data_IF_665394663710
#
_entry.id   IF_665394663710
#
_cell.length_a   1.000
_cell.length_b   1.000
_cell.length_c   1.000
_cell.angle_alpha   90.00
_cell.angle_beta   90.00
_cell.angle_gamma   90.00
#
_symmetry.space_group_name_H-M   'P 1'
#
loop_
_entity.id
_entity.type
_entity.pdbx_description
1 polymer ?
#
# COMPACT_ATOMS: atom_id res chain seq x y z
N UNK A 1 -16.02 3.70 17.86
CA UNK A 1 -15.08 3.29 16.45
C UNK A 1 -14.01 4.13 16.77
N UNK A 2 -13.71 5.61 17.48
CA UNK A 2 -12.43 5.92 17.59
C UNK A 2 -11.54 5.34 18.43
N UNK A 3 -12.51 4.67 20.05
CA UNK A 3 -11.64 4.50 21.00
C UNK A 3 -10.84 3.16 21.05
N UNK A 4 -11.81 1.99 20.10
CA UNK A 4 -11.38 0.79 19.22
C UNK A 4 -10.19 0.91 18.12
N UNK A 5 -10.11 2.06 17.56
CA UNK A 5 -9.29 2.68 16.50
C UNK A 5 -8.07 2.76 17.06
N UNK A 6 -7.90 3.58 18.50
CA UNK A 6 -7.02 3.42 19.14
C UNK A 6 -6.14 2.89 19.52
N UNK A 7 -6.70 1.98 20.27
CA UNK A 7 -6.33 0.58 20.93
C UNK A 7 -5.60 -0.51 19.77
N UNK A 8 -6.71 -0.35 18.76
CA UNK A 8 -6.00 -1.34 17.43
C UNK A 8 -4.76 -0.74 17.16
N UNK A 9 -4.45 0.83 16.93
CA UNK A 9 -3.44 1.59 16.92
C UNK A 9 -1.68 0.97 17.87
N UNK A 10 -2.53 0.99 18.56
CA UNK A 10 -1.66 0.72 20.00
C UNK A 10 -1.33 -0.57 20.18
N UNK A 11 -1.56 -1.59 19.45
CA UNK A 11 -1.37 -2.96 19.58
C UNK A 11 -0.88 -3.24 18.55
N UNK A 12 -0.81 -2.50 17.34
CA UNK A 12 0.40 -2.78 16.38
C UNK A 12 1.62 -2.13 16.41
N UNK A 13 1.77 -1.16 17.39
CA UNK A 13 2.85 -0.69 17.63
C UNK A 13 3.36 -1.37 18.30
N UNK A 14 3.02 -1.93 19.60
CA UNK A 14 3.10 -3.20 20.37
C UNK A 14 4.09 -3.98 19.63
N UNK A 15 3.09 -4.45 18.90
CA UNK A 15 3.38 -5.40 17.82
C UNK A 15 5.01 -5.35 17.07
N UNK A 16 5.07 -3.65 16.44
CA UNK A 16 6.28 -3.59 16.11
C UNK A 16 7.88 -3.50 16.57
N UNK A 17 7.34 -3.19 18.45
CA UNK A 17 8.43 -3.43 19.22
C UNK A 17 8.62 -4.89 19.40
N UNK A 18 7.38 -5.90 19.84
CA UNK A 18 8.40 -7.03 19.80
C UNK A 18 9.44 -7.54 18.56
N UNK A 19 8.44 -7.19 17.34
CA UNK A 19 9.41 -7.52 16.18
C UNK A 19 10.63 -7.09 16.49
N UNK A 20 11.44 -5.66 16.97
CA UNK A 20 12.42 -5.40 17.49
C UNK A 20 13.18 -6.01 18.24
N UNK A 21 12.44 -6.36 19.74
CA UNK A 21 13.03 -7.52 20.54
C UNK A 21 13.63 -9.05 19.79
N UNK A 22 12.70 -9.19 18.88
CA UNK A 22 12.55 -10.74 18.29
C UNK A 22 14.15 -10.76 17.41
N UNK A 23 14.58 -9.34 17.18
CA UNK A 23 15.71 -9.61 16.27
C UNK A 23 17.36 -9.05 17.48
N UNK A 24 16.76 -8.90 18.66
CA UNK A 24 17.99 -9.14 19.63
C UNK A 24 18.00 -10.57 20.12
N UNK A 25 19.27 -11.39 20.05
CA UNK A 25 19.70 -12.42 20.31
C UNK A 25 19.50 -12.91 22.07
N UNK A 26 19.06 -11.64 22.77
CA UNK A 26 19.04 -11.85 24.21
C UNK A 26 17.92 -12.05 24.78
N UNK A 27 16.56 -12.85 23.74
CA UNK A 27 15.06 -13.00 24.06
C UNK A 27 14.71 -14.39 23.63
N UNK A 28 13.56 -14.63 24.35
CA UNK A 28 13.46 -16.44 24.21
C UNK A 28 12.85 -16.03 22.46
N UNK A 29 12.81 -16.73 21.31
CA UNK A 29 12.58 -16.13 20.09
C UNK A 29 11.28 -16.95 19.77
N UNK A 30 10.72 -17.94 20.80
CA UNK A 30 9.90 -18.70 20.46
C UNK A 30 8.52 -17.96 21.67
N UNK A 31 8.47 -17.28 22.66
CA UNK A 31 7.75 -16.44 23.19
C UNK A 31 7.23 -15.51 22.71
N UNK A 32 8.01 -14.61 22.05
CA UNK A 32 7.86 -13.22 21.57
C UNK A 32 7.31 -13.30 20.22
N UNK A 33 7.72 -15.09 19.61
CA UNK A 33 6.61 -15.32 18.12
C UNK A 33 5.46 -15.84 18.37
N UNK A 34 5.04 -16.66 19.92
CA UNK A 34 3.42 -16.54 20.41
C UNK A 34 2.84 -15.69 20.50
N UNK A 35 3.73 -14.67 21.55
CA UNK A 35 2.78 -13.25 20.86
C UNK A 35 2.57 -12.33 20.32
N UNK A 36 3.59 -12.43 19.73
CA UNK A 36 3.34 -11.55 18.67
C UNK A 36 2.02 -12.37 17.29
N UNK A 37 2.11 -13.54 17.45
CA UNK A 37 1.00 -14.43 16.56
C UNK A 37 -0.25 -14.24 17.49
N UNK A 38 -0.29 -13.68 18.84
CA UNK A 38 -1.83 -13.59 19.50
C UNK A 38 -2.41 -11.72 19.30
N UNK A 39 -0.88 -11.14 19.51
CA UNK A 39 -1.27 -9.93 18.77
C UNK A 39 -2.01 -9.69 17.43
N UNK A 40 -1.48 -10.15 16.81
CA UNK A 40 -1.76 -10.24 15.38
C UNK A 40 -3.42 -10.70 14.95
N UNK A 41 -3.87 -11.78 15.80
CA UNK A 41 -4.77 -12.45 16.14
C UNK A 41 -5.88 -11.09 16.50
N UNK A 42 -5.61 -10.59 17.64
CA UNK A 42 -6.71 -9.97 18.07
C UNK A 42 -6.40 -8.29 17.13
N UNK A 43 -5.75 -8.22 16.56
CA UNK A 43 -6.00 -6.91 15.76
C UNK A 43 -6.22 -7.52 14.49
N UNK A 44 -6.39 -8.27 13.73
CA UNK A 44 -7.55 -8.65 13.06
C UNK A 44 -8.69 -8.55 13.35
N UNK A 45 -9.39 -9.52 14.41
CA UNK A 45 -10.26 -9.40 15.33
C UNK A 45 -10.86 -7.86 15.33
N UNK A 46 -10.14 -6.82 15.75
CA UNK A 46 -10.64 -5.50 16.25
C UNK A 46 -10.97 -4.84 14.73
N UNK A 47 -10.05 -5.18 13.65
CA UNK A 47 -10.10 -4.61 12.40
C UNK A 47 -11.79 -5.04 12.20
N UNK A 48 -11.76 -6.55 12.00
CA UNK A 48 -13.23 -7.16 11.37
C UNK A 48 -14.28 -6.05 12.02
N UNK A 49 -14.26 -5.60 13.47
CA UNK A 49 -15.34 -5.00 13.92
C UNK A 49 -15.21 -3.79 13.89
N UNK A 50 -14.32 -3.12 12.97
CA UNK A 50 -14.38 -1.39 12.81
C UNK A 50 -14.89 -1.31 11.53
N UNK A 51 -14.55 -2.97 10.31
CA UNK A 51 -15.75 -2.50 9.11
C UNK A 51 -16.82 -2.68 9.44
N UNK A 52 -17.51 -3.74 10.66
CA UNK A 52 -19.09 -3.32 10.73
C UNK A 52 -19.14 -2.12 11.11
N UNK A 53 -18.62 -1.24 12.27
CA UNK A 53 -18.49 -0.18 12.51
C UNK A 53 -18.55 0.87 11.70
N UNK A 54 -18.37 0.91 10.87
CA UNK A 54 -18.25 1.48 9.32
C UNK A 54 -19.58 1.60 8.93
N UNK A 55 -20.08 0.88 8.84
CA UNK A 55 -21.56 0.77 8.40
C UNK A 55 -22.48 1.73 9.44
N UNK A 56 -22.08 2.02 10.55
CA UNK A 56 -23.07 2.58 11.38
C UNK A 56 -22.35 4.16 11.11
N UNK A 57 -21.53 4.54 10.54
CA UNK A 57 -21.44 6.24 10.63
C UNK A 57 -21.75 6.66 9.29
N UNK A 58 -22.29 8.26 9.21
CA UNK A 58 -23.00 8.65 8.54
C UNK A 58 -21.73 9.10 7.12
N UNK A 59 -22.75 8.93 6.06
CA UNK A 59 -22.11 8.91 4.45
C UNK A 59 -20.83 9.92 4.45
N UNK A 60 -20.74 11.35 5.43
CA UNK A 60 -20.05 11.91 4.80
C UNK A 60 -18.70 11.65 5.29
N UNK A 61 -18.65 10.88 6.71
CA UNK A 61 -17.19 10.33 7.00
C UNK A 61 -16.54 9.29 7.01
N UNK A 62 -17.98 8.48 6.67
CA UNK A 62 -17.08 7.17 6.21
C UNK A 62 -16.11 6.82 5.42
N UNK A 63 -15.99 7.72 4.03
CA UNK A 63 -14.91 7.30 3.25
C UNK A 63 -13.84 7.36 4.18
N UNK A 64 -13.17 8.84 5.20
CA UNK A 64 -12.28 8.82 5.72
C UNK A 64 -11.89 7.81 6.77
N UNK A 65 -12.68 7.64 7.10
CA UNK A 65 -12.93 6.56 8.27
C UNK A 65 -12.85 5.12 7.80
N UNK A 66 -13.10 4.63 6.26
CA UNK A 66 -12.88 3.61 5.61
C UNK A 66 -11.40 3.48 5.13
N UNK A 67 -10.50 4.56 4.67
CA UNK A 67 -9.44 5.16 4.62
C UNK A 67 -8.72 4.53 5.88
N UNK A 68 -9.05 4.93 6.89
CA UNK A 68 -8.33 4.78 8.18
C UNK A 68 -8.15 3.02 8.82
N UNK A 69 -9.51 2.61 8.49
CA UNK A 69 -9.24 0.97 8.99
C UNK A 69 -8.73 -0.02 7.61
N UNK A 70 -8.63 0.61 6.32
CA UNK A 70 -7.86 0.15 4.66
C UNK A 70 -6.05 0.34 5.39
N UNK A 71 -5.96 1.43 6.03
CA UNK A 71 -4.50 1.38 6.59
C UNK A 71 -4.23 0.47 7.49
N UNK A 72 -4.93 -0.13 8.78
CA UNK A 72 -4.60 -0.37 9.75
C UNK A 72 -4.37 -2.23 9.44
N UNK A 73 -5.66 -2.35 8.09
CA UNK A 73 -5.59 -3.54 7.55
C UNK A 73 -4.45 -3.96 7.00
N UNK A 74 -3.72 -2.64 6.27
CA UNK A 74 -2.40 -3.05 5.44
C UNK A 74 -1.46 -3.34 6.75
N UNK A 75 -1.04 -2.51 7.24
CA UNK A 75 0.31 -2.67 8.26
C UNK A 75 -0.02 -3.74 8.86
N UNK A 76 -0.93 -4.25 9.85
CA UNK A 76 -1.15 -5.30 9.99
C UNK A 76 -0.60 -6.93 8.96
N UNK A 77 -1.37 -6.54 7.65
CA UNK A 77 -0.84 -7.70 6.28
C UNK A 77 0.75 -7.88 6.67
N UNK A 78 1.52 -6.66 6.62
CA UNK A 78 2.65 -6.59 6.21
C UNK A 78 3.60 -7.09 7.51
N UNK A 79 2.83 -7.14 8.90
CA UNK A 79 3.66 -7.47 9.95
C UNK A 79 3.44 -9.01 10.01
N UNK A 80 2.34 -9.75 9.30
CA UNK A 80 1.71 -11.26 9.43
C UNK A 80 2.81 -11.71 8.22
N UNK A 81 3.13 -11.15 6.82
CA UNK A 81 3.92 -11.41 6.10
C UNK A 81 5.28 -11.41 6.84
N UNK A 82 5.96 -10.32 7.47
CA UNK A 82 6.81 -10.18 8.10
C UNK A 82 7.53 -11.91 8.80
N UNK A 83 6.41 -11.98 9.74
CA UNK A 83 6.00 -12.84 10.64
C UNK A 83 6.43 -14.53 10.47
N UNK A 84 5.73 -14.78 9.00
CA UNK A 84 5.68 -15.68 8.19
C UNK A 84 7.27 -16.21 7.63
N UNK A 85 7.96 -14.85 7.28
CA UNK A 85 9.08 -15.13 6.70
C UNK A 85 10.49 -15.72 7.43
N UNK A 86 10.40 -15.15 8.64
CA UNK A 86 10.80 -15.23 9.95
C UNK A 86 11.30 -16.72 10.40
N UNK A 87 9.42 -17.22 10.30
CA UNK A 87 9.25 -18.83 10.56
C UNK A 87 9.79 -19.38 9.86
N UNK A 88 9.47 -19.55 7.95
CA UNK A 88 9.60 -20.17 6.76
C UNK A 88 11.16 -20.23 6.94
N UNK A 89 12.48 -19.00 7.52
CA UNK A 89 13.89 -18.93 7.84
C UNK A 89 13.76 -19.54 8.93
N UNK A 90 13.93 -19.93 9.79
CA UNK A 90 13.87 -21.09 11.36
C UNK A 90 13.83 -22.01 10.88
N UNK A 91 12.72 -22.69 10.09
CA UNK A 91 12.08 -23.95 9.43
C UNK A 91 12.98 -24.44 8.42
N UNK A 92 13.87 -24.04 7.88
CA UNK A 92 14.73 -23.42 6.63
C UNK A 92 15.78 -24.06 7.26
N UNK A 93 16.48 -23.31 8.50
CA UNK A 93 17.81 -23.72 8.83
C UNK A 93 17.33 -25.17 9.85
N UNK A 94 16.50 -25.04 10.62
CA UNK A 94 15.85 -26.55 11.41
C UNK A 94 15.85 -27.84 9.99
N UNK A 95 15.39 -27.46 9.21
CA UNK A 95 15.89 -29.19 7.90
C UNK A 95 17.07 -29.10 7.61
N UNK A 96 17.96 -27.98 7.20
CA UNK A 96 19.23 -27.76 6.42
C UNK A 96 20.07 -28.79 7.63
N UNK A 97 19.72 -28.39 9.15
CA UNK A 97 20.59 -29.22 10.19
C UNK A 97 20.72 -30.39 10.76
N UNK A 98 18.90 -30.85 10.06
CA UNK A 98 18.59 -31.93 10.92
C UNK A 98 19.09 -33.14 9.01
N UNK A 99 19.10 -32.34 7.74
CA UNK A 99 19.63 -33.05 7.02
C UNK A 99 21.32 -33.41 7.24
N UNK A 100 21.68 -32.58 7.55
CA UNK A 100 23.34 -32.23 7.96
C UNK A 100 23.41 -33.54 8.75
N UNK A 101 22.51 -33.61 9.84
CA UNK A 101 22.31 -34.70 11.03
C UNK A 101 22.56 -36.53 10.50
N UNK A 102 21.64 -35.91 9.54
CA UNK A 102 21.27 -37.68 8.99
C UNK A 102 21.88 -37.90 8.00
N UNK A 103 22.81 -36.97 7.42
CA UNK A 103 24.14 -37.21 6.89
C UNK A 103 25.27 -37.86 7.71
N UNK A 104 25.56 -36.69 8.83
CA UNK A 104 27.01 -37.42 9.41
C UNK A 104 26.54 -38.60 10.29
N UNK A 105 24.95 -39.05 10.57
CA UNK A 105 24.90 -40.53 11.51
C UNK A 105 24.73 -41.34 10.09
N UNK A 106 25.15 -41.36 9.07
CA UNK A 106 25.09 -42.43 8.01
C UNK A 106 26.59 -43.30 8.16
N UNK A 107 26.24 -44.22 9.04
CA UNK A 107 27.81 -45.28 9.11
C UNK A 107 28.04 -45.72 8.35
N UNK A 108 29.21 -45.30 7.20
CA UNK A 108 29.86 -46.00 6.20
C UNK A 108 30.31 -46.90 6.72
N UNK A 109 29.44 -48.45 5.95
CA UNK A 109 29.98 -49.90 6.23
C UNK A 109 30.93 -49.84 4.98
N UNK A 110 32.26 -50.18 5.31
CA UNK A 110 33.62 -50.22 4.37
C UNK A 110 32.91 -51.92 3.69
N UNK A 111 32.33 -51.73 2.81
CA UNK A 111 32.28 -52.72 1.57
C UNK A 111 30.97 -52.90 0.88
N UNK A 112 31.28 -52.17 -0.08
CA UNK A 112 30.39 -52.05 -1.30
C UNK A 112 31.50 -51.49 -2.46
N UNK A 113 31.99 -52.02 -2.58
CA UNK A 113 33.00 -51.94 -4.18
C UNK A 113 32.09 -52.11 -5.26
N UNK A 114 31.62 -50.74 -5.62
CA UNK A 114 31.04 -50.44 -6.63
C UNK A 114 29.84 -49.07 -7.24
N UNK A 115 30.00 -48.00 -5.72
CA UNK A 115 28.81 -47.00 -5.48
C UNK A 115 29.36 -45.98 -5.95
N UNK A 116 30.79 -45.42 -5.91
CA UNK A 116 31.75 -44.41 -6.06
C UNK A 116 31.30 -43.48 -7.24
N UNK A 117 31.08 -44.11 -7.84
CA UNK A 117 30.76 -43.65 -9.71
C UNK A 117 29.44 -43.55 -10.10
N UNK A 118 28.60 -43.86 -9.34
CA UNK A 118 27.01 -43.94 -9.53
C UNK A 118 26.56 -42.70 -8.54
N UNK A 119 26.80 -42.57 -8.01
CA UNK A 119 26.57 -41.40 -6.81
C UNK A 119 27.05 -40.03 -7.65
N UNK A 120 28.57 -40.01 -7.76
CA UNK A 120 28.84 -38.63 -8.59
C UNK A 120 27.89 -38.35 -9.40
N UNK A 121 27.78 -39.19 -10.53
CA UNK A 121 26.53 -39.56 -11.75
C UNK A 121 25.61 -39.19 -11.46
N UNK A 122 24.68 -39.72 -10.37
CA UNK A 122 23.52 -39.15 -10.24
C UNK A 122 23.42 -37.80 -9.07
N UNK A 123 24.51 -37.76 -8.81
CA UNK A 123 24.38 -36.07 -8.07
C UNK A 123 25.05 -35.14 -9.03
N UNK A 124 25.91 -35.06 -9.87
CA UNK A 124 25.75 -34.17 -11.33
C UNK A 124 24.30 -34.30 -11.70
N UNK A 125 23.86 -35.34 -12.34
CA UNK A 125 22.24 -35.07 -12.36
C UNK A 125 21.21 -34.51 -12.11
N UNK A 126 21.06 -34.74 -10.56
CA UNK A 126 20.34 -34.06 -9.99
C UNK A 126 20.58 -32.46 -9.41
N UNK A 127 21.98 -32.55 -9.40
CA UNK A 127 22.55 -31.26 -9.78
C UNK A 127 22.23 -30.09 -10.40
N UNK A 128 22.29 -30.63 -11.96
CA UNK A 128 21.75 -30.25 -13.40
C UNK A 128 20.79 -30.03 -13.25
N UNK A 129 19.76 -30.81 -12.94
CA UNK A 129 18.22 -30.87 -12.56
C UNK A 129 17.69 -29.74 -11.89
N UNK A 130 18.18 -29.37 -10.89
CA UNK A 130 18.19 -28.72 -9.79
C UNK A 130 18.60 -27.24 -10.58
N UNK A 131 19.61 -27.14 -11.46
CA UNK A 131 20.42 -25.70 -11.77
C UNK A 131 19.07 -25.43 -12.98
N UNK A 132 18.93 -26.30 -13.79
CA UNK A 132 17.34 -26.18 -14.96
C UNK A 132 16.11 -25.80 -14.32
N UNK A 133 16.08 -26.11 -12.81
CA UNK A 133 14.69 -26.05 -12.52
C UNK A 133 14.80 -24.08 -12.22
N UNK A 134 16.11 -23.96 -11.50
CA UNK A 134 16.37 -22.57 -11.13
C UNK A 134 16.43 -21.44 -12.18
N UNK A 135 17.17 -22.07 -13.44
CA UNK A 135 17.31 -21.31 -14.60
C UNK A 135 15.54 -21.08 -15.24
N UNK A 136 14.80 -21.85 -15.17
CA UNK A 136 13.62 -21.79 -15.71
C UNK A 136 12.63 -20.89 -14.60
N UNK A 137 12.68 -20.91 -13.23
CA UNK A 137 12.12 -20.20 -12.42
C UNK A 137 12.60 -18.68 -12.75
N UNK A 138 14.25 -19.07 -12.96
CA UNK A 138 14.68 -16.78 -12.97
C UNK A 138 14.08 -16.87 -14.66
N UNK A 139 13.57 -17.46 -15.44
CA UNK A 139 13.01 -16.98 -16.95
C UNK A 139 11.79 -16.58 -16.53
N UNK A 140 11.27 -17.52 -15.98
CA UNK A 140 9.64 -17.25 -15.80
C UNK A 140 9.70 -16.15 -14.84
N UNK A 141 10.53 -15.59 -13.90
CA UNK A 141 10.44 -14.42 -13.18
C UNK A 141 10.72 -13.16 -14.19
N UNK A 142 11.91 -13.63 -14.71
CA UNK A 142 11.82 -12.40 -15.54
C UNK A 142 11.49 -12.33 -16.97
N UNK A 143 10.46 -12.85 -17.26
CA UNK A 143 9.01 -12.68 -18.32
C UNK A 143 8.07 -12.11 -17.74
N UNK A 144 7.60 -12.26 -16.01
CA UNK A 144 6.48 -11.78 -15.71
C UNK A 144 7.10 -10.22 -15.35
N UNK A 145 8.52 -10.34 -14.87
CA UNK A 145 8.69 -8.32 -14.86
C UNK A 145 9.19 -8.01 -15.81
N UNK A 146 9.19 -8.64 -17.24
CA UNK A 146 9.23 -7.43 -18.30
C UNK A 146 7.96 -7.31 -18.55
N UNK A 147 6.88 -8.55 -18.52
CA UNK A 147 5.62 -7.86 -18.76
C UNK A 147 5.13 -6.89 -17.66
N UNK A 148 5.16 -6.93 -16.89
CA UNK A 148 4.81 -5.78 -15.73
C UNK A 148 5.24 -4.27 -16.01
N UNK A 149 6.84 -3.98 -16.90
CA UNK A 149 7.19 -3.21 -17.05
C UNK A 149 6.78 -2.63 -18.55
N UNK A 150 6.20 -3.40 -19.51
CA UNK A 150 5.67 -3.32 -20.40
C UNK A 150 4.26 -2.65 -20.25
N UNK A 151 3.25 -3.60 -19.08
CA UNK A 151 2.36 -2.96 -18.74
C UNK A 151 2.29 -1.70 -18.04
N UNK A 152 3.17 -1.38 -17.32
CA UNK A 152 3.50 -0.31 -16.67
C UNK A 152 3.74 1.04 -17.50
N UNK A 153 4.46 0.86 -18.95
CA UNK A 153 5.00 1.44 -20.06
C UNK A 153 3.16 2.02 -20.40
N UNK A 154 2.37 0.90 -20.49
CA UNK A 154 1.18 0.99 -21.34
C UNK A 154 0.56 2.26 -20.47
N UNK A 155 0.44 2.27 -18.90
CA UNK A 155 -0.38 2.94 -17.73
C UNK A 155 0.15 3.98 -18.27
N UNK A 156 1.59 4.57 -17.68
CA UNK A 156 2.14 5.80 -18.38
C UNK A 156 1.95 6.55 -19.45
N UNK A 157 1.69 5.74 -20.25
CA UNK A 157 1.21 6.19 -21.92
C UNK A 157 -0.01 6.67 -21.27
N UNK A 158 -1.24 6.12 -21.08
CA UNK A 158 -2.58 6.87 -20.76
C UNK A 158 -2.73 7.67 -19.45
N UNK A 159 -1.89 7.88 -18.58
CA UNK A 159 -1.38 8.60 -17.79
C UNK A 159 -1.53 10.31 -18.59
N UNK A 160 0.21 9.99 -19.29
CA UNK A 160 0.40 10.96 -19.96
C UNK A 160 -1.06 11.75 -21.13
N UNK A 161 -1.58 10.71 -21.56
CA UNK A 161 -2.58 11.42 -22.66
C UNK A 161 -3.75 11.72 -21.75
N UNK A 162 -3.94 11.23 -20.43
CA UNK A 162 -5.09 12.10 -19.77
C UNK A 162 -4.51 12.95 -19.52
N UNK A 163 -3.00 13.52 -18.82
CA UNK A 163 -2.53 15.06 -18.66
C UNK A 163 -2.97 15.83 -19.55
N UNK A 164 -2.78 15.49 -20.70
CA UNK A 164 -2.61 16.29 -21.89
C UNK A 164 -3.88 16.91 -22.34
N UNK A 165 -5.20 15.45 -22.29
CA UNK A 165 -6.45 15.69 -22.38
C UNK A 165 -6.88 17.01 -21.21
N UNK A 166 -6.21 16.65 -19.53
CA UNK A 166 -6.37 17.52 -19.01
C UNK A 166 -5.52 19.38 -19.12
N UNK A 167 -4.71 19.01 -19.72
CA UNK A 167 -4.48 20.51 -20.01
C UNK A 167 -5.01 21.08 -20.96
N UNK A 168 -5.82 20.72 -22.03
CA UNK A 168 -6.32 20.86 -23.63
C UNK A 168 -7.49 21.52 -22.99
N UNK A 169 -8.41 20.68 -21.95
CA UNK A 169 -9.56 21.03 -21.36
C UNK A 169 -9.07 22.26 -20.24
N UNK A 170 -7.98 22.20 -19.59
CA UNK A 170 -7.88 23.82 -18.87
C UNK A 170 -7.49 24.97 -20.01
N UNK A 171 -6.89 24.64 -20.84
CA UNK A 171 -7.09 25.45 -21.94
C UNK A 171 -8.34 25.96 -22.72
N UNK A 172 -9.25 25.47 -22.54
CA UNK A 172 -10.53 25.68 -22.73
C UNK A 172 -11.10 26.36 -21.80
N UNK A 173 -11.30 26.13 -20.25
CA UNK A 173 -11.28 26.69 -19.23
C UNK A 173 -10.82 28.14 -19.18
N UNK A 174 -9.48 28.64 -19.83
CA UNK A 174 -9.33 30.07 -19.54
C UNK A 174 -10.44 30.58 -20.38
N UNK A 175 -11.07 30.16 -21.82
CA UNK A 175 -11.79 31.22 -22.17
C UNK A 175 -12.91 31.10 -21.25
N UNK A 176 -13.99 29.87 -20.71
CA UNK A 176 -15.12 30.07 -19.52
C UNK A 176 -14.35 30.65 -18.94
N UNK A 177 -13.41 30.85 -18.15
CA UNK A 177 -12.74 31.93 -17.02
C UNK A 177 -13.17 33.32 -17.19
N UNK A 178 -12.76 33.71 -18.28
CA UNK A 178 -12.91 35.10 -18.93
C UNK A 178 -13.81 35.34 -19.37
N UNK A 179 -15.16 34.80 -19.86
CA UNK A 179 -16.26 34.64 -19.61
C UNK A 179 -17.02 34.91 -18.32
N UNK A 180 -16.58 34.26 -17.55
CA UNK A 180 -16.60 34.55 -16.28
C UNK A 180 -16.13 36.00 -15.68
N UNK A 181 -15.20 36.26 -15.54
CA UNK A 181 -14.36 37.41 -15.41
C UNK A 181 -15.39 38.98 -15.73
N UNK A 182 -15.85 38.97 -17.21
CA UNK A 182 -16.04 40.00 -18.32
C UNK A 182 -17.70 39.99 -17.50
N UNK A 183 -18.36 39.02 -16.98
CA UNK A 183 -19.71 39.38 -16.20
C UNK A 183 -19.79 39.83 -15.11
N UNK A 184 -18.61 39.60 -14.22
CA UNK A 184 -18.35 40.38 -12.88
C UNK A 184 -18.08 41.99 -13.15
N UNK A 185 -17.11 42.16 -13.94
CA UNK A 185 -17.37 43.55 -14.27
C UNK A 185 -18.32 44.26 -15.33
N UNK A 186 -19.10 43.66 -15.89
CA UNK A 186 -20.18 44.15 -16.66
C UNK A 186 -21.22 44.84 -15.26
N UNK A 187 -21.38 43.84 -14.51
CA UNK A 187 -22.44 44.03 -13.43
C UNK A 187 -21.73 45.07 -12.69
N UNK A 188 -20.38 45.06 -12.04
CA UNK A 188 -19.82 46.11 -11.17
C UNK A 188 -20.11 47.56 -12.23
N UNK A 189 -20.04 47.58 -13.79
CA UNK A 189 -20.08 48.87 -14.64
C UNK A 189 -21.43 49.10 -14.22
N UNK A 190 -22.66 48.40 -14.43
CA UNK A 190 -24.40 48.12 -14.11
C UNK A 190 -24.38 48.85 -12.67
N UNK A 191 -24.21 48.15 -11.80
CA UNK A 191 -24.26 48.70 -10.44
C UNK A 191 -24.02 50.40 -10.05
N UNK A 192 -22.26 50.77 -10.83
CA UNK A 192 -22.06 51.80 -10.64
C UNK A 192 -23.11 53.22 -11.47
N UNK A 193 -23.54 52.61 -12.62
CA UNK A 193 -24.32 53.53 -13.17
C UNK A 193 -25.52 53.52 -12.73
N UNK A 194 -26.22 52.88 -12.45
CA UNK A 194 -27.81 52.50 -11.39
C UNK A 194 -27.57 53.96 -10.08
N UNK A 195 -26.51 54.01 -9.54
CA UNK A 195 -26.20 54.62 -8.01
C UNK A 195 -25.94 56.65 -8.73
N UNK A 196 -25.40 56.35 -9.82
CA UNK A 196 -25.27 57.69 -10.31
C UNK A 196 -26.35 58.24 -10.75
N UNK A 197 -27.41 57.54 -11.60
CA UNK A 197 -28.78 58.11 -12.23
C UNK A 197 -29.52 58.42 -10.86
N UNK A 198 -29.58 57.19 -10.06
CA UNK A 198 -30.34 57.38 -8.46
C UNK A 198 -30.09 59.26 -8.36
N UNK A 199 -28.88 59.56 -7.96
CA UNK A 199 -27.95 60.32 -7.51
C UNK A 199 -28.50 61.88 -7.75
N UNK A 200 -28.10 61.90 -9.62
CA UNK A 200 -29.08 63.15 -10.50
C UNK A 200 -30.32 63.07 -10.43
N UNK A 201 -31.22 61.79 -10.37
CA UNK A 201 -33.08 62.22 -10.04
C UNK A 201 -32.60 62.92 -8.98
N UNK A 202 -32.14 62.69 -7.50
CA UNK A 202 -32.38 63.69 -6.66
C UNK A 202 -31.65 65.03 -6.27
N UNK A 203 -30.50 65.05 -7.28
CA UNK A 203 -30.39 66.66 -7.59
C UNK A 203 -30.93 67.17 -8.20
N UNK A 204 -31.94 66.93 -9.38
CA UNK A 204 -32.84 67.39 -9.84
C UNK A 204 -34.12 67.99 -9.34
N UNK A 205 -34.40 66.97 -8.64
CA UNK A 205 -36.22 67.46 -8.21
C UNK A 205 -35.97 68.29 -6.87
N UNK A 206 -34.58 68.30 -6.26
CA UNK A 206 -34.32 69.50 -5.29
C UNK A 206 -33.74 70.72 -5.79
N UNK A 207 -32.98 70.95 -6.55
CA UNK A 207 -32.81 71.94 -8.07
C UNK A 207 -34.08 72.37 -8.31
N UNK A 208 -35.34 71.84 -8.90
CA UNK A 208 -36.64 72.29 -9.31
C UNK A 208 -36.97 72.62 -7.98
N UNK A 209 -37.11 72.16 -7.16
CA UNK A 209 -38.16 72.64 -5.78
C UNK A 209 -37.84 73.69 -5.05
N UNK A 210 -36.05 73.98 -5.19
CA UNK A 210 -35.45 75.09 -4.35
C UNK A 210 -35.55 76.52 -5.50
N UNK A 211 -35.49 76.28 -6.64
CA UNK A 211 -35.42 77.80 -8.10
C UNK A 211 -37.22 77.48 -7.97
#
# INVERSE_FOLDING_TARGET
>A
MEALYMQTNSLIQETQQCFQRLNDTRFDSGEIEHDIQMKITTVNGNCDRLDVLLFKVPVAQRQNAKMRVDQLKYDIRHLQAALKLYQDKKQRRETELAERESLLNKRFTPNTETSIDIDYSLQHHNSMQNAHRGVDEMIWTGSNVLDGLRSQRETLKGARKRILDVGNTLGLSNQTMKMIERRLVEDKYVMYGGMFVTTVIICLIIYIWIL
#
